data_IF_871456079298
#
_entry.id   IF_871456079298
#
_cell.length_a   1.000
_cell.length_b   1.000
_cell.length_c   1.000
_cell.angle_alpha   90.00
_cell.angle_beta   90.00
_cell.angle_gamma   90.00
#
_symmetry.space_group_name_H-M   'P 1'
#
loop_
_entity.id
_entity.type
_entity.pdbx_description
1 polymer ?
#
# COMPACT_ATOMS: atom_id res chain seq x y z
N UNK A 1 -6.04 9.23 10.11
CA UNK A 1 -7.17 8.20 10.14
C UNK A 1 -7.66 8.02 9.35
N UNK A 2 -7.42 8.89 7.90
CA UNK A 2 -7.93 7.55 6.26
C UNK A 2 -7.57 6.46 6.37
N UNK A 3 -6.51 5.95 6.50
CA UNK A 3 -5.72 4.72 6.44
C UNK A 3 -6.42 3.21 6.85
N UNK A 4 -7.48 4.18 8.02
CA UNK A 4 -8.49 2.81 8.77
C UNK A 4 -9.37 2.88 8.34
N UNK A 5 -10.29 4.00 7.59
CA UNK A 5 -11.31 4.84 7.60
C UNK A 5 -11.67 4.36 6.40
N UNK A 6 -10.77 4.38 5.09
CA UNK A 6 -10.98 4.33 4.12
C UNK A 6 -10.77 3.30 3.01
N UNK A 7 -11.19 2.76 2.59
CA UNK A 7 -11.03 1.39 1.36
C UNK A 7 -9.84 1.64 0.65
N UNK A 8 -8.84 0.49 0.71
CA UNK A 8 -7.41 0.77 -0.21
C UNK A 8 -8.07 0.73 -1.85
N UNK A 9 -7.44 1.28 -2.41
CA UNK A 9 -7.65 1.64 -3.81
C UNK A 9 -6.51 1.69 -4.59
N UNK A 10 -6.89 0.60 -5.15
CA UNK A 10 -5.16 0.18 -6.52
C UNK A 10 -4.74 1.34 -7.45
N UNK A 11 -3.68 2.15 -7.46
CA UNK A 11 -3.66 2.97 -8.13
C UNK A 11 -2.95 1.79 -9.82
N UNK A 12 -2.99 2.83 -10.92
CA UNK A 12 -2.40 2.43 -12.35
C UNK A 12 -1.62 2.49 -12.03
N UNK A 13 -1.13 3.66 -11.63
CA UNK A 13 0.66 4.37 -11.95
C UNK A 13 1.18 4.38 -9.95
N UNK A 14 1.72 4.38 -9.84
CA UNK A 14 2.93 4.61 -9.09
C UNK A 14 3.00 6.39 -8.30
N UNK A 15 2.78 7.06 -7.42
CA UNK A 15 2.89 8.22 -6.95
C UNK A 15 4.24 8.22 -6.79
N UNK A 16 4.83 9.50 -7.14
CA UNK A 16 6.05 10.02 -7.20
C UNK A 16 6.06 11.40 -6.68
N UNK A 17 7.37 11.53 -5.14
CA UNK A 17 7.30 12.50 -4.50
C UNK A 17 8.81 13.09 -4.69
N UNK A 18 9.19 14.13 -4.27
CA UNK A 18 10.12 14.59 -3.87
C UNK A 18 10.46 15.01 -2.34
N UNK A 19 10.85 13.95 -1.75
CA UNK A 19 11.01 14.65 -0.30
C UNK A 19 11.58 15.48 -0.26
N UNK A 20 12.95 16.23 -0.62
CA UNK A 20 13.72 16.85 -0.17
C UNK A 20 12.90 18.25 -0.40
N UNK A 21 12.05 18.50 -1.49
CA UNK A 21 10.76 19.58 -2.30
C UNK A 21 9.80 19.99 -0.96
N UNK A 22 8.81 18.63 -0.85
CA UNK A 22 7.67 18.45 -0.91
C UNK A 22 7.90 17.21 0.71
N UNK A 23 8.27 17.87 1.56
CA UNK A 23 8.78 16.67 2.98
C UNK A 23 7.39 16.34 3.54
N UNK A 24 6.04 16.75 2.97
CA UNK A 24 5.06 16.28 4.08
C UNK A 24 3.87 15.69 2.76
N UNK A 25 4.30 15.67 1.64
CA UNK A 25 3.61 14.49 0.21
C UNK A 25 2.45 15.94 0.08
N UNK A 26 2.29 17.16 -0.48
CA UNK A 26 1.28 17.93 -0.81
C UNK A 26 1.31 18.50 -1.84
N UNK A 27 2.41 17.81 -2.64
CA UNK A 27 2.25 18.61 -3.57
C UNK A 27 1.20 17.85 -5.13
N UNK A 28 0.76 16.50 -4.56
CA UNK A 28 -0.06 15.96 -5.79
C UNK A 28 -1.32 16.65 -5.43
N UNK A 29 -1.63 17.21 -4.22
CA UNK A 29 -3.26 18.32 -4.04
C UNK A 29 -2.99 19.81 -4.30
N UNK A 30 -1.77 20.02 -4.18
CA UNK A 30 -1.77 21.55 -4.09
C UNK A 30 -0.78 21.87 -5.21
N UNK A 31 -0.28 21.26 -5.84
CA UNK A 31 0.54 21.63 -6.77
C UNK A 31 -0.70 21.59 -8.42
N UNK A 32 -0.02 23.01 -8.92
CA UNK A 32 -1.39 22.69 -10.62
C UNK A 32 0.06 22.50 -11.58
N UNK A 33 1.37 22.18 -10.63
CA UNK A 33 2.51 21.50 -12.04
C UNK A 33 3.01 20.41 -11.89
N UNK A 34 2.31 19.30 -10.81
CA UNK A 34 2.83 18.00 -10.42
C UNK A 34 2.45 16.72 -11.10
N UNK A 35 1.67 17.20 -11.70
CA UNK A 35 1.84 15.87 -13.42
C UNK A 35 2.76 16.21 -14.51
N UNK A 36 2.74 17.50 -14.89
CA UNK A 36 3.79 17.97 -15.80
C UNK A 36 5.69 17.56 -14.93
N UNK A 37 5.56 17.30 -13.62
CA UNK A 37 6.73 17.16 -13.03
C UNK A 37 6.91 15.65 -12.87
N UNK A 38 5.71 15.30 -12.98
CA UNK A 38 5.67 13.36 -12.98
C UNK A 38 6.15 13.20 -13.96
N UNK A 39 5.48 13.88 -15.54
CA UNK A 39 5.90 13.53 -16.49
C UNK A 39 6.88 12.98 -16.95
N UNK A 40 7.62 14.70 -17.20
CA UNK A 40 9.54 14.46 -17.48
C UNK A 40 10.04 13.69 -16.31
N UNK A 41 9.75 13.15 -15.63
CA UNK A 41 10.02 12.06 -14.61
C UNK A 41 9.93 10.54 -15.01
N UNK A 42 8.30 10.33 -15.66
CA UNK A 42 8.16 9.07 -16.49
C UNK A 42 9.44 7.48 -16.72
N UNK A 43 10.64 8.19 -16.79
CA UNK A 43 11.50 7.19 -16.71
C UNK A 43 12.22 6.74 -15.09
N UNK A 44 11.70 6.86 -14.02
CA UNK A 44 11.95 6.68 -12.77
C UNK A 44 10.83 5.56 -12.71
N UNK A 45 9.65 5.43 -12.82
CA UNK A 45 8.89 4.44 -13.21
C UNK A 45 8.97 2.67 -13.04
N UNK A 46 9.90 2.41 -14.23
CA UNK A 46 9.87 1.33 -14.86
C UNK A 46 11.90 0.70 -13.36
N UNK A 47 12.72 1.74 -13.22
CA UNK A 47 13.35 1.16 -12.40
C UNK A 47 13.07 0.53 -11.20
N UNK A 48 12.18 1.57 -10.27
CA UNK A 48 11.40 0.89 -8.81
C UNK A 48 11.12 -0.03 -9.11
N UNK A 49 10.31 -0.69 -10.06
CA UNK A 49 10.14 -1.88 -10.29
C UNK A 49 10.81 -3.01 -9.39
N UNK A 50 11.89 -2.74 -10.44
CA UNK A 50 12.79 -3.79 -10.33
C UNK A 50 13.65 -3.68 -8.55
N UNK A 51 13.91 -2.73 -7.82
CA UNK A 51 13.81 -2.55 -6.78
C UNK A 51 13.32 -3.42 -5.62
N UNK A 52 11.51 -2.53 -6.10
CA UNK A 52 10.21 -3.47 -5.45
C UNK A 52 10.36 -4.71 -5.26
N UNK A 53 10.75 -5.23 -6.47
CA UNK A 53 10.43 -6.65 -6.21
C UNK A 53 12.05 -7.68 -5.50
N UNK A 54 13.38 -6.44 -5.53
CA UNK A 54 13.77 -7.03 -5.01
C UNK A 54 13.89 -7.14 -2.93
N UNK A 55 13.38 -6.23 -2.99
CA UNK A 55 12.67 -5.84 -1.80
C UNK A 55 11.48 -6.87 -1.55
N UNK A 56 10.60 -7.31 -1.98
CA UNK A 56 9.83 -8.02 -2.37
C UNK A 56 10.59 -9.96 -2.15
N UNK A 57 11.38 -10.04 -2.79
CA UNK A 57 12.30 -11.25 -2.57
C UNK A 57 12.65 -10.98 -1.11
N UNK A 58 12.65 -10.52 -0.63
CA UNK A 58 13.28 -10.29 0.66
C UNK A 58 12.34 -10.60 2.03
N UNK A 59 11.16 -10.52 1.56
CA UNK A 59 9.79 -11.41 2.49
C UNK A 59 9.78 -12.87 2.58
N UNK A 60 10.38 -13.72 1.58
CA UNK A 60 10.52 -14.93 1.35
C UNK A 60 11.73 -15.20 2.49
N UNK A 61 12.78 -14.83 2.60
CA UNK A 61 13.66 -14.78 3.75
C UNK A 61 13.51 -14.40 5.27
N UNK A 62 12.72 -13.43 5.55
CA UNK A 62 12.36 -12.66 6.42
C UNK A 62 10.40 -12.87 6.58
N UNK A 63 9.97 -13.99 7.02
CA UNK A 63 8.28 -13.78 6.99
C UNK A 63 7.64 -13.03 7.62
N UNK A 64 6.86 -12.36 7.43
CA UNK A 64 6.05 -11.15 8.50
C UNK A 64 5.70 -12.01 10.07
N UNK A 65 5.87 -11.86 10.64
CA UNK A 65 6.14 -12.55 12.05
C UNK A 65 4.26 -12.37 13.00
N UNK A 66 3.82 -11.19 12.13
CA UNK A 66 2.20 -10.73 12.58
C UNK A 66 1.25 -10.47 11.28
N UNK A 67 0.58 -11.88 11.16
CA UNK A 67 -1.10 -11.56 10.59
C UNK A 67 -1.35 -9.78 10.43
N UNK A 68 -1.44 -9.05 9.53
CA UNK A 68 -2.18 -7.59 9.64
C UNK A 68 -3.61 -8.09 10.25
N UNK A 69 -3.71 -7.12 11.17
CA UNK A 69 -4.76 -6.35 11.73
C UNK A 69 -6.19 -6.13 11.25
N UNK A 70 -6.62 -7.06 10.74
CA UNK A 70 -7.95 -7.11 9.78
C UNK A 70 -9.05 -6.39 10.95
N UNK A 71 -9.69 -5.43 11.06
CA UNK A 71 -10.75 -4.84 11.38
C UNK A 71 -11.79 -5.11 10.76
N UNK A 72 -12.17 -5.81 9.69
CA UNK A 72 -13.21 -6.49 9.02
C UNK A 72 -14.06 -7.35 10.28
N UNK A 73 -14.92 -7.58 10.33
CA UNK A 73 -15.92 -8.83 10.89
C UNK A 73 -15.91 -10.08 10.16
N UNK A 74 -15.34 -10.21 9.11
CA UNK A 74 -15.34 -11.49 8.41
C UNK A 74 -14.74 -12.12 9.31
N UNK A 75 -13.36 -11.77 9.80
CA UNK A 75 -12.42 -12.85 10.72
C UNK A 75 -13.37 -13.29 12.21
N UNK A 76 -14.19 -12.36 12.65
CA UNK A 76 -14.81 -12.63 13.83
C UNK A 76 -16.07 -13.60 12.72
N UNK A 77 -16.89 -13.42 11.89
CA UNK A 77 -17.63 -14.55 11.06
C UNK A 77 -17.13 -15.97 11.00
N UNK A 78 -15.37 -16.03 10.82
CA UNK A 78 -14.55 -16.81 10.07
C UNK A 78 -14.37 -17.77 11.63
N UNK A 79 -14.12 -17.17 12.72
CA UNK A 79 -14.14 -17.73 13.99
C UNK A 79 -15.49 -18.17 14.47
N UNK A 80 -16.80 -17.11 14.45
CA UNK A 80 -18.11 -17.76 14.73
C UNK A 80 -18.12 -18.75 13.94
N UNK A 81 -18.20 -19.24 12.81
CA UNK A 81 -18.57 -20.54 11.60
C UNK A 81 -17.42 -21.49 12.42
N UNK A 82 -16.25 -21.35 12.47
CA UNK A 82 -15.20 -22.61 13.01
C UNK A 82 -15.40 -22.66 13.97
N UNK A 83 -15.93 -22.29 15.35
CA UNK A 83 -16.83 -22.27 16.56
C UNK A 83 -18.10 -22.80 16.56
N UNK A 84 -18.81 -22.61 15.58
CA UNK A 84 -20.05 -23.53 15.29
C UNK A 84 -20.26 -24.56 14.78
N UNK A 85 -19.38 -25.22 13.74
CA UNK A 85 -19.02 -26.34 13.00
C UNK A 85 -18.36 -27.26 13.94
N UNK A 86 -17.86 -27.02 15.39
CA UNK A 86 -17.30 -27.97 16.06
C UNK A 86 -17.92 -29.01 16.69
N UNK A 87 -19.79 -28.89 16.19
CA UNK A 87 -20.79 -29.57 16.79
C UNK A 87 -21.05 -30.79 16.10
N UNK A 88 -20.55 -31.54 15.34
CA UNK A 88 -20.81 -33.11 15.22
C UNK A 88 -19.49 -34.02 15.14
#
# INVERSE_FOLDING_TARGET
FGVWREPFVELRVPLLFNLRRDPFEKAQHNSNTYDDWFLDRAFVAVPIQSLAARFLQTMKEFPPSQKPGSFNLSKIEEQLRNAAGGSK
#
